data_IF_278979295913
#
_entry.id   IF_278979295913
#
_cell.length_a   1.000
_cell.length_b   1.000
_cell.length_c   1.000
_cell.angle_alpha   90.00
_cell.angle_beta   90.00
_cell.angle_gamma   90.00
#
_symmetry.space_group_name_H-M   'P 1'
#
loop_
_entity.id
_entity.type
_entity.pdbx_description
1 polymer ?
#
# COMPACT_ATOMS: atom_id res chain seq x y z
N UNK A 1 17.38 -16.98 5.86
CA UNK A 1 17.16 -15.05 7.16
C UNK A 1 15.89 -15.49 7.32
N UNK A 2 15.81 -15.02 8.85
CA UNK A 2 14.68 -14.78 9.40
C UNK A 2 14.30 -13.77 10.15
N UNK A 3 12.90 -13.27 10.59
CA UNK A 3 12.48 -11.93 11.07
C UNK A 3 13.08 -11.97 12.39
N UNK A 4 13.79 -10.73 12.85
CA UNK A 4 14.43 -10.41 14.05
C UNK A 4 13.58 -9.30 14.70
N UNK A 5 12.29 -8.50 13.86
CA UNK A 5 11.29 -7.62 14.01
C UNK A 5 10.99 -6.83 13.28
N UNK A 6 9.39 -6.54 13.50
CA UNK A 6 8.75 -5.87 12.25
C UNK A 6 8.63 -4.49 12.99
N UNK A 7 9.10 -3.28 11.74
CA UNK A 7 9.45 -2.17 12.14
C UNK A 7 7.92 -0.87 11.85
N UNK A 8 7.98 -0.86 10.46
CA UNK A 8 7.00 0.01 9.57
C UNK A 8 6.37 -0.84 8.85
N UNK A 9 5.08 -0.29 8.17
CA UNK A 9 4.85 -1.01 6.83
C UNK A 9 4.26 0.54 5.91
N UNK A 10 4.16 0.74 4.59
CA UNK A 10 3.54 1.75 3.97
C UNK A 10 2.29 1.30 2.84
N UNK A 11 1.10 1.98 4.07
CA UNK A 11 -0.01 1.62 3.40
C UNK A 11 -0.29 2.18 1.75
N UNK A 12 -1.01 1.44 1.18
CA UNK A 12 -1.48 1.99 -0.34
C UNK A 12 -2.88 2.81 -0.14
N UNK A 13 -2.92 3.50 -0.79
CA UNK A 13 -4.24 4.33 -0.87
C UNK A 13 -4.68 4.50 -2.12
N UNK A 14 -5.60 4.85 -2.23
CA UNK A 14 -6.02 5.39 -3.57
C UNK A 14 -6.19 7.03 -3.51
N UNK A 15 -5.30 7.50 -4.52
CA UNK A 15 -5.58 9.08 -4.79
C UNK A 15 -6.24 9.60 -5.90
N UNK A 16 -6.78 11.00 -5.90
CA UNK A 16 -7.63 11.38 -6.72
C UNK A 16 -6.62 11.71 -7.83
N UNK A 17 -6.67 11.28 -9.33
CA UNK A 17 -6.67 11.77 -10.70
C UNK A 17 -7.09 12.72 -11.10
N UNK A 18 -8.31 12.96 -12.01
CA UNK A 18 -9.29 13.50 -12.96
C UNK A 18 -10.13 13.92 -12.07
N UNK A 19 -10.11 12.84 -10.79
CA UNK A 19 -11.70 12.88 -9.54
C UNK A 19 -11.16 12.76 -8.41
N UNK A 20 -11.61 13.51 -7.82
CA UNK A 20 -11.78 13.72 -6.80
C UNK A 20 -12.54 12.97 -5.86
N UNK A 21 -12.98 12.66 -5.90
CA UNK A 21 -14.19 11.75 -4.79
C UNK A 21 -14.60 10.00 -5.13
N UNK A 22 -14.46 8.87 -4.77
CA UNK A 22 -14.53 7.66 -5.25
C UNK A 22 -16.24 7.58 -5.62
N UNK A 23 -16.89 8.16 -5.37
CA UNK A 23 -18.34 8.77 -5.66
C UNK A 23 -18.74 9.18 -7.41
N UNK A 24 -17.93 9.65 -7.95
CA UNK A 24 -17.66 10.12 -8.86
C UNK A 24 -17.13 9.16 -10.06
N UNK A 25 -17.05 8.06 -9.83
CA UNK A 25 -16.63 6.67 -10.06
C UNK A 25 -17.79 6.72 -11.43
N UNK A 26 -17.19 6.64 -12.87
CA UNK A 26 -18.39 6.41 -13.96
C UNK A 26 -17.85 5.12 -14.76
N UNK A 27 -18.41 5.04 -15.53
CA UNK A 27 -18.54 3.48 -16.21
C UNK A 27 -17.72 3.69 -17.25
N UNK A 28 -16.67 2.85 -17.39
CA UNK A 28 -15.94 3.15 -18.71
C UNK A 28 -14.03 3.80 -17.89
N UNK A 29 -14.39 4.24 -16.69
CA UNK A 29 -12.80 4.99 -16.06
C UNK A 29 -12.22 4.30 -16.04
N UNK A 30 -10.51 4.82 -16.34
CA UNK A 30 -9.41 4.22 -15.77
C UNK A 30 -8.36 3.98 -14.60
N UNK A 31 -8.01 3.35 -13.89
CA UNK A 31 -7.66 3.34 -12.28
C UNK A 31 -6.19 2.66 -13.04
N UNK A 32 -4.71 3.59 -12.79
CA UNK A 32 -3.63 3.18 -12.77
C UNK A 32 -3.11 2.05 -11.43
N UNK A 33 -2.67 1.37 -11.64
CA UNK A 33 -1.93 0.32 -10.76
C UNK A 33 -0.58 -0.13 -10.82
N UNK A 34 0.56 -0.20 -9.79
CA UNK A 34 1.22 -1.02 -10.24
C UNK A 34 1.36 -2.31 -11.03
N UNK A 35 1.83 -2.62 -11.42
CA UNK A 35 2.40 -4.06 -12.30
C UNK A 35 3.36 -4.93 -12.02
N UNK A 36 3.86 -5.14 -10.55
CA UNK A 36 4.41 -5.88 -9.84
C UNK A 36 3.52 -6.95 -9.33
N UNK A 37 4.06 -8.24 -8.98
CA UNK A 37 2.75 -9.56 -8.68
C UNK A 37 2.57 -8.84 -7.31
N UNK A 38 3.20 -8.25 -5.91
CA UNK A 38 3.13 -8.06 -4.89
C UNK A 38 2.23 -6.67 -4.87
N UNK A 39 2.02 -5.62 -5.48
CA UNK A 39 1.66 -3.81 -5.74
C UNK A 39 0.25 -3.80 -6.36
N UNK A 40 -0.08 -4.40 -7.02
CA UNK A 40 -0.76 -5.56 -8.01
C UNK A 40 -1.72 -5.66 -7.18
N UNK A 41 -1.86 -6.38 -6.47
CA UNK A 41 -2.44 -7.71 -5.52
C UNK A 41 -2.96 -6.75 -4.47
N UNK A 42 -2.25 -6.05 -4.35
CA UNK A 42 -2.27 -4.91 -2.81
C UNK A 42 -3.28 -4.15 -3.44
N UNK A 43 -3.15 -3.35 -4.89
CA UNK A 43 -4.08 -2.78 -5.75
C UNK A 43 -5.44 -2.90 -5.32
N UNK A 44 -5.55 -4.23 -6.32
CA UNK A 44 -6.56 -4.43 -6.41
C UNK A 44 -7.62 -4.93 -5.38
N UNK A 45 -7.03 -5.39 -4.14
CA UNK A 45 -7.58 -5.78 -3.01
C UNK A 45 -8.18 -4.70 -2.20
N UNK A 46 -7.32 -3.34 -2.54
CA UNK A 46 -7.83 -2.39 -1.89
C UNK A 46 -9.08 -1.59 -2.82
N UNK A 47 -9.12 -1.85 -4.16
CA UNK A 47 -10.28 -1.50 -5.18
C UNK A 47 -10.98 -2.40 -4.83
N UNK A 48 -11.12 -3.64 -4.67
CA UNK A 48 -12.12 -4.45 -3.68
C UNK A 48 -12.56 -4.07 -2.53
N UNK A 49 -11.94 -3.53 -1.52
CA UNK A 49 -12.50 -2.94 -0.03
C UNK A 49 -13.33 -1.84 -0.20
N UNK A 50 -12.98 -1.27 -1.12
CA UNK A 50 -14.03 -0.18 -1.51
C UNK A 50 -15.07 -0.45 -2.49
N UNK A 51 -15.54 -1.50 -2.61
CA UNK A 51 -16.56 -1.93 -3.73
C UNK A 51 -16.40 -1.61 -5.15
N UNK A 52 -15.40 -0.66 -5.54
CA UNK A 52 -14.98 -0.46 -7.00
C UNK A 52 -15.06 -1.82 -7.95
N UNK A 53 -14.25 -3.33 -7.34
CA UNK A 53 -14.68 -4.72 -8.35
C UNK A 53 -14.80 -5.67 -7.10
N UNK A 54 -15.07 -6.60 -8.07
CA UNK A 54 -15.16 -7.88 -6.80
C UNK A 54 -13.60 -9.07 -7.87
N UNK A 55 -13.06 -9.80 -6.73
CA UNK A 55 -12.05 -10.78 -6.45
C UNK A 55 -12.46 -12.05 -6.71
N UNK A 56 -11.89 -12.92 -7.88
CA UNK A 56 -12.36 -14.41 -7.29
C UNK A 56 -11.79 -15.02 -5.85
N UNK A 57 -12.78 -15.87 -5.33
CA UNK A 57 -12.07 -16.21 -3.96
C UNK A 57 -11.05 -17.20 -4.22
N UNK A 58 -10.46 -16.66 -3.16
CA UNK A 58 -9.18 -17.23 -2.70
C UNK A 58 -7.79 -16.56 -3.71
N UNK A 59 -8.16 -15.37 -4.46
CA UNK A 59 -7.64 -14.76 -5.33
C UNK A 59 -6.19 -14.00 -4.17
N UNK A 60 -6.50 -12.89 -2.84
CA UNK A 60 -5.61 -13.20 -1.96
C UNK A 60 -4.45 -12.48 -2.61
N UNK A 61 -3.28 -12.56 -1.91
CA UNK A 61 -2.25 -11.49 -1.95
C UNK A 61 -1.40 -11.75 -3.37
N UNK A 62 -1.96 -12.80 -4.49
CA UNK A 62 -1.75 -13.25 -5.07
C UNK A 62 -2.24 -12.34 -6.28
N UNK A 63 -3.37 -11.91 -6.59
CA UNK A 63 -4.49 -11.45 -7.43
C UNK A 63 -3.94 -10.74 -8.53
N UNK A 64 -4.23 -11.02 -9.54
CA UNK A 64 -4.27 -9.60 -10.75
C UNK A 64 -5.22 -9.26 -11.53
N UNK A 65 -5.45 -8.77 -12.38
CA UNK A 65 -6.29 -8.30 -13.48
C UNK A 65 -7.36 -9.63 -13.79
N UNK A 66 -6.63 -10.53 -13.90
CA UNK A 66 -7.39 -11.87 -14.43
C UNK A 66 -8.45 -12.63 -13.47
N UNK A 67 -8.22 -11.82 -12.26
CA UNK A 67 -8.82 -12.24 -10.87
C UNK A 67 -10.23 -11.75 -10.93
N UNK A 68 -10.10 -10.59 -11.51
CA UNK A 68 -11.58 -9.52 -11.25
C UNK A 68 -12.90 -10.60 -11.78
N UNK A 69 -13.84 -10.73 -10.89
CA UNK A 69 -14.57 -11.57 -10.89
C UNK A 69 -15.81 -10.52 -11.11
N UNK A 70 -16.03 -9.45 -11.04
CA UNK A 70 -17.01 -8.41 -10.77
C UNK A 70 -16.38 -7.12 -11.09
N UNK A 71 -16.69 -6.64 -12.15
CA UNK A 71 -16.39 -4.72 -12.60
C UNK A 71 -17.43 -4.40 -12.95
N UNK A 72 -18.77 -4.03 -12.00
CA UNK A 72 -19.72 -3.07 -12.28
C UNK A 72 -19.75 -1.58 -13.01
N UNK A 73 -18.78 -0.91 -12.79
CA UNK A 73 -18.34 0.28 -13.50
C UNK A 73 -17.82 0.12 -14.75
N UNK A 74 -17.27 -0.80 -15.42
CA UNK A 74 -16.04 -1.51 -16.30
C UNK A 74 -14.94 -0.65 -16.25
N UNK A 75 -14.33 -0.39 -15.11
CA UNK A 75 -13.52 0.35 -15.22
C UNK A 75 -12.14 -0.19 -15.60
N UNK A 76 -11.25 0.65 -16.63
CA UNK A 76 -10.20 0.25 -16.74
C UNK A 76 -8.48 -0.36 -16.06
N UNK A 77 -8.42 -1.11 -15.72
CA UNK A 77 -7.21 -0.75 -15.02
C UNK A 77 -5.90 -0.98 -15.35
N UNK A 78 -5.09 0.04 -15.17
CA UNK A 78 -3.99 0.35 -16.63
C UNK A 78 -2.52 -0.19 -15.72
N UNK A 79 -2.38 -1.26 -15.85
CA UNK A 79 -0.81 -1.58 -15.51
C UNK A 79 0.38 -0.90 -15.61
N UNK A 80 0.79 -0.34 -14.92
CA UNK A 80 2.47 0.33 -15.10
C UNK A 80 3.34 -0.02 -13.91
N UNK A 81 4.21 0.48 -14.25
CA UNK A 81 5.56 0.39 -13.22
C UNK A 81 5.19 1.08 -12.09
N UNK A 82 5.55 0.96 -10.80
CA UNK A 82 5.37 1.48 -9.69
C UNK A 82 5.68 2.96 -9.48
N UNK A 83 6.61 3.51 -9.92
CA UNK A 83 7.52 4.38 -10.60
C UNK A 83 6.41 5.71 -11.41
N UNK A 84 6.32 4.93 -12.24
CA UNK A 84 5.18 5.97 -13.15
C UNK A 84 3.92 6.14 -12.96
N UNK A 85 2.98 4.75 -11.95
CA UNK A 85 1.64 5.49 -11.66
C UNK A 85 1.34 6.42 -11.11
N UNK A 86 1.86 7.31 -10.30
CA UNK A 86 1.42 8.49 -10.37
C UNK A 86 1.57 9.92 -11.34
N UNK A 87 2.53 9.46 -12.08
CA UNK A 87 2.63 10.53 -13.21
C UNK A 87 1.29 10.60 -14.60
N UNK A 88 0.53 9.51 -14.32
CA UNK A 88 -0.17 9.53 -15.15
C UNK A 88 -1.59 9.52 -14.72
N UNK A 89 -1.99 10.29 -13.57
CA UNK A 89 -2.76 10.40 -12.47
C UNK A 89 -3.37 12.06 -13.08
N UNK A 90 -3.19 12.60 -14.39
CA UNK A 90 -3.91 13.60 -14.91
C UNK A 90 -4.61 12.82 -15.97
N UNK A 91 -4.30 11.65 -16.39
CA UNK A 91 -5.06 11.17 -17.50
C UNK A 91 -6.05 10.11 -16.89
N UNK A 92 -6.22 9.72 -15.96
CA UNK A 92 -6.92 8.71 -14.90
C UNK A 92 -8.05 9.29 -13.70
N UNK A 93 -9.11 8.47 -13.76
CA UNK A 93 -9.84 8.78 -12.49
C UNK A 93 -9.17 8.74 -11.38
N UNK A 94 -8.31 7.47 -11.47
CA UNK A 94 -7.54 7.22 -9.73
C UNK A 94 -6.33 6.78 -9.88
N UNK A 95 -4.89 6.93 -9.12
CA UNK A 95 -3.99 6.55 -8.99
C UNK A 95 -4.41 5.33 -7.86
N UNK A 96 -3.37 4.37 -8.12
CA UNK A 96 -3.38 3.40 -6.65
C UNK A 96 -2.02 3.13 -6.54
N UNK A 97 -1.32 3.85 -5.18
CA UNK A 97 0.49 4.03 -4.67
C UNK A 97 0.40 3.45 -3.55
N UNK A 98 1.53 2.97 -3.15
CA UNK A 98 2.15 2.73 -1.66
C UNK A 98 3.03 3.94 -1.24
N UNK A 99 2.72 4.18 0.80
CA UNK A 99 2.91 5.30 0.99
C UNK A 99 4.43 6.04 0.05
N UNK A 100 5.33 5.45 0.12
CA UNK A 100 6.49 5.97 -0.20
C UNK A 100 6.53 6.77 -1.58
N UNK A 101 6.04 6.16 -2.49
CA UNK A 101 5.42 6.40 -3.86
C UNK A 101 4.64 7.63 -3.99
N UNK A 102 3.26 7.75 -3.32
CA UNK A 102 2.30 9.15 -2.75
C UNK A 102 3.50 9.90 -2.40
N UNK A 103 4.43 9.91 -1.41
CA UNK A 103 4.58 10.82 -0.98
C UNK A 103 6.23 11.39 -2.00
N UNK A 104 6.17 10.41 -2.89
CA UNK A 104 7.73 11.26 -3.76
C UNK A 104 6.68 12.38 -4.95
N UNK A 105 5.44 11.62 -4.81
CA UNK A 105 4.61 12.48 -5.84
C UNK A 105 4.39 13.70 -5.61
N UNK A 106 4.23 14.05 -4.11
CA UNK A 106 3.65 14.97 -3.41
C UNK A 106 2.40 14.89 -2.70
N UNK A 107 1.91 13.70 -2.70
CA UNK A 107 0.64 13.49 -1.97
C UNK A 107 0.95 12.74 -0.67
N UNK A 108 0.18 13.78 0.46
CA UNK A 108 0.02 13.61 1.48
C UNK A 108 -1.16 12.22 2.08
N UNK A 109 -0.91 11.38 2.05
CA UNK A 109 -1.57 10.07 2.87
C UNK A 109 -2.76 10.59 3.51
N UNK A 110 -2.54 11.40 4.53
CA UNK A 110 -3.56 11.67 5.53
C UNK A 110 -4.32 12.82 4.73
N UNK A 111 -3.94 13.84 3.99
CA UNK A 111 -5.15 14.40 3.26
C UNK A 111 -5.59 14.50 1.90
N UNK A 112 -4.64 13.72 1.23
CA UNK A 112 -5.01 13.25 -0.21
C UNK A 112 -5.54 12.08 -0.83
N UNK A 113 -4.95 11.06 0.27
CA UNK A 113 -6.00 9.67 0.38
C UNK A 113 -7.09 9.65 0.10
N UNK A 114 -8.14 9.04 -0.61
CA UNK A 114 -9.55 9.13 -0.80
C UNK A 114 -10.16 7.24 -0.32
N UNK A 115 -9.14 6.56 0.09
CA UNK A 115 -9.25 5.43 0.53
C UNK A 115 -7.42 4.85 0.98
N UNK A 116 -7.62 4.62 1.76
CA UNK A 116 -6.26 3.35 2.16
C UNK A 116 -6.75 2.11 3.08
N UNK A 117 -5.47 1.53 2.90
CA UNK A 117 -4.90 0.21 3.06
C UNK A 117 -5.54 0.01 5.07
N UNK A 118 -5.95 -0.43 5.26
CA UNK A 118 -6.25 -0.65 7.27
C UNK A 118 -4.80 -1.23 7.38
N UNK A 119 -4.58 -0.41 8.68
CA UNK A 119 -3.43 -1.03 9.30
C UNK A 119 -3.41 -2.56 9.90
N UNK A 120 -4.76 -3.23 10.12
CA UNK A 120 -4.56 -4.21 10.80
C UNK A 120 -5.44 -5.66 9.62
N UNK A 121 -4.59 -5.11 7.94
CA UNK A 121 -5.00 -5.60 7.20
C UNK A 121 -4.23 -6.80 7.27
N UNK A 122 -4.56 -7.60 6.08
CA UNK A 122 -3.54 -9.13 6.13
C UNK A 122 -2.08 -8.27 5.29
N UNK A 123 -2.35 -8.03 3.92
CA UNK A 123 -1.50 -7.51 3.23
C UNK A 123 -0.40 -6.23 4.38
N UNK A 124 -1.19 -5.49 5.55
CA UNK A 124 -0.07 -4.39 6.25
C UNK A 124 0.52 -5.37 7.15
N UNK A 125 0.50 -6.83 7.67
CA UNK A 125 1.10 -7.76 8.23
C UNK A 125 1.96 -8.25 7.21
N UNK A 126 1.42 -8.65 6.10
CA UNK A 126 2.30 -9.39 5.41
C UNK A 126 3.65 -8.60 5.15
N UNK A 127 3.10 -7.31 4.54
CA UNK A 127 3.99 -6.81 3.88
C UNK A 127 4.80 -5.50 5.08
N UNK A 128 4.82 -5.90 5.90
CA UNK A 128 5.81 -4.76 6.85
C UNK A 128 7.54 -5.27 6.80
N UNK A 129 8.17 -3.92 7.09
CA UNK A 129 9.30 -4.07 6.61
C UNK A 129 10.33 -4.50 7.87
N UNK A 130 10.85 -5.06 7.90
CA UNK A 130 11.37 -6.28 8.93
C UNK A 130 12.86 -6.06 9.48
N UNK A 131 13.61 -6.37 10.36
CA UNK A 131 15.15 -6.70 10.68
C UNK A 131 15.40 -8.13 10.03
N UNK A 132 15.70 -8.43 8.89
CA UNK A 132 16.28 -9.42 8.62
C UNK A 132 17.38 -9.93 9.18
N UNK A 133 17.52 -11.07 9.53
CA UNK A 133 18.91 -11.47 9.92
C UNK A 133 19.38 -13.29 9.42
N UNK A 134 20.51 -13.58 9.60
CA UNK A 134 20.76 -14.82 9.39
C UNK A 134 20.00 -15.69 10.71
N UNK A 135 19.42 -16.81 9.75
CA UNK A 135 19.17 -18.11 11.18
C UNK A 135 20.13 -18.11 12.43
N UNK A 136 19.32 -18.10 13.71
CA UNK A 136 20.47 -18.64 14.89
C UNK A 136 20.87 -16.70 15.40
N UNK A 137 20.92 -15.46 14.87
CA UNK A 137 21.02 -14.59 15.22
C UNK A 137 20.20 -13.45 15.54
N UNK A 138 18.87 -13.77 15.61
CA UNK A 138 17.53 -13.10 16.00
C UNK A 138 17.59 -12.53 17.33
N UNK A 139 18.29 -13.16 18.16
CA UNK A 139 18.27 -13.02 19.91
C UNK A 139 19.53 -12.08 20.10
N UNK A 140 20.45 -12.29 18.88
CA UNK A 140 21.73 -11.62 19.16
C UNK A 140 21.43 -10.03 19.87
N UNK A 141 22.45 -9.82 21.07
CA UNK A 141 22.33 -8.57 21.93
C UNK A 141 22.36 -7.32 20.75
N UNK A 142 23.01 -7.39 19.93
CA UNK A 142 23.21 -5.77 19.14
C UNK A 142 21.93 -5.94 18.12
N UNK A 143 21.42 -6.79 17.51
CA UNK A 143 20.04 -7.32 16.99
C UNK A 143 19.18 -6.58 17.73
N UNK A 144 18.84 -7.24 19.02
CA UNK A 144 18.10 -6.85 19.65
C UNK A 144 17.40 -5.80 20.70
N UNK A 145 18.72 -4.79 20.45
CA UNK A 145 19.17 -3.58 20.80
C UNK A 145 18.96 -2.22 19.48
N UNK A 146 19.27 -3.08 18.55
CA UNK A 146 18.33 -2.52 17.32
C UNK A 146 17.15 -2.26 17.08
N UNK A 147 16.55 -3.49 17.02
CA UNK A 147 15.51 -3.38 17.17
C UNK A 147 14.66 -2.48 18.50
N UNK A 148 14.73 -2.54 19.22
CA UNK A 148 14.47 -1.83 20.44
C UNK A 148 14.65 -0.65 20.24
N UNK A 149 15.57 -0.04 19.72
CA UNK A 149 15.58 1.38 19.37
C UNK A 149 14.97 2.24 17.82
N UNK A 150 14.73 0.90 16.99
CA UNK A 150 13.85 1.43 15.69
C UNK A 150 12.26 1.35 16.61
N UNK A 151 11.79 0.74 17.65
CA UNK A 151 10.16 0.79 18.15
C UNK A 151 10.36 1.62 19.36
N UNK A 152 11.37 2.71 19.36
CA UNK A 152 11.10 3.10 20.22
C UNK A 152 9.97 4.15 20.58
N UNK A 153 9.65 4.93 21.49
CA UNK A 153 8.49 6.10 21.18
C UNK A 153 9.03 7.15 20.48
N UNK A 154 10.72 7.84 21.16
CA UNK A 154 10.89 8.41 20.16
C UNK A 154 11.40 8.23 18.29
N UNK A 155 11.63 6.97 17.78
CA UNK A 155 11.40 6.54 16.39
C UNK A 155 9.93 6.54 16.14
N UNK A 156 9.40 6.31 16.90
CA UNK A 156 7.81 6.32 16.45
C UNK A 156 7.35 7.62 16.39
N UNK A 157 7.56 8.34 17.36
CA UNK A 157 7.25 10.05 16.95
C UNK A 157 7.76 10.85 15.78
N UNK A 158 8.77 10.30 15.63
CA UNK A 158 9.81 10.66 14.39
C UNK A 158 8.97 10.65 13.35
N UNK A 159 8.85 9.17 12.90
CA UNK A 159 8.42 8.58 11.76
C UNK A 159 6.85 9.18 11.42
N UNK A 160 5.69 8.91 12.74
CA UNK A 160 5.01 10.22 12.63
C UNK A 160 4.59 11.36 11.80
N UNK A 161 5.93 12.28 12.40
CA UNK A 161 5.80 14.05 12.26
C UNK A 161 6.54 13.98 11.29
N UNK A 162 7.41 12.85 10.21
CA UNK A 162 8.12 13.20 9.31
C UNK A 162 7.21 12.54 8.02
N UNK A 163 6.41 11.56 8.23
CA UNK A 163 5.92 10.60 7.27
C UNK A 163 4.70 11.03 6.57
N UNK A 164 4.17 11.52 7.22
CA UNK A 164 2.77 12.14 7.62
C UNK A 164 1.45 11.33 7.12
N UNK A 165 1.86 9.95 7.79
CA UNK A 165 0.79 8.92 7.06
C UNK A 165 1.67 7.78 6.42
N UNK A 166 2.39 8.33 5.34
CA UNK A 166 3.12 7.44 4.07
C UNK A 166 3.88 5.77 4.66
N UNK A 167 4.12 6.12 6.07
CA UNK A 167 4.80 4.91 6.58
C UNK A 167 4.40 5.09 8.17
N UNK A 168 3.84 3.82 8.26
CA UNK A 168 3.53 3.84 10.07
C UNK A 168 4.22 2.61 10.38
N UNK A 169 4.40 3.38 11.89
CA UNK A 169 5.13 2.60 12.73
C UNK A 169 4.36 0.66 12.99
N UNK A 170 4.93 -0.27 13.00
CA UNK A 170 4.40 -1.54 13.21
C UNK A 170 4.34 -1.49 15.11
N UNK A 171 3.54 -2.12 15.25
CA UNK A 171 3.15 -2.76 16.10
C UNK A 171 2.80 -4.52 16.64
N UNK A 172 3.54 -5.10 17.14
CA UNK A 172 3.13 -6.74 17.53
C UNK A 172 1.92 -6.98 17.90
#
# INVERSE_FOLDING_TARGET
LVNAGGIHYEPFGIYPGTKDSLDDLEDGDSIAVPNDTTNEARALLLLQDNGIITLKEGAGLEATVNDIAENPHNVKIEELAAEQVARVAPEVAFVVLNGNYALQAGFSVAKDALAYEASDSEAAKTYVNIIAVKEGHENDPGIQALVKVLKSDEIKQYINDTYDGAVIPFED
#
